data_IF_921132890635
#
_entry.id   IF_921132890635
#
_cell.length_a   1.000
_cell.length_b   1.000
_cell.length_c   1.000
_cell.angle_alpha   90.00
_cell.angle_beta   90.00
_cell.angle_gamma   90.00
#
_symmetry.space_group_name_H-M   'P 1'
#
loop_
_entity.id
_entity.type
_entity.pdbx_description
1 polymer ?
#
# COMPACT_ATOMS: atom_id res chain seq x y z
N UNK A 1 17.51 -17.36 11.38
CA UNK A 1 15.63 -17.81 11.73
C UNK A 1 15.11 -15.90 11.60
N UNK A 2 14.44 -16.18 10.11
CA UNK A 2 13.86 -14.93 9.69
C UNK A 2 12.11 -14.54 10.73
N UNK A 3 11.81 -13.31 11.89
CA UNK A 3 11.12 -13.72 12.55
C UNK A 3 9.96 -12.91 11.37
N UNK A 4 8.57 -13.63 10.96
CA UNK A 4 7.92 -13.29 10.10
C UNK A 4 7.51 -11.89 10.30
N UNK A 5 7.24 -11.10 9.83
CA UNK A 5 7.20 -9.63 9.51
C UNK A 5 5.62 -9.06 10.18
N UNK A 6 4.93 -9.60 11.02
CA UNK A 6 3.58 -9.26 11.41
C UNK A 6 3.10 -7.70 10.76
N UNK A 7 2.19 -7.67 9.65
CA UNK A 7 1.47 -6.59 9.60
C UNK A 7 -0.05 -6.64 10.06
N UNK A 8 0.24 -6.10 11.36
CA UNK A 8 -0.90 -5.48 12.06
C UNK A 8 -1.72 -5.07 10.72
N UNK A 9 -2.81 -5.08 10.67
CA UNK A 9 -3.91 -4.48 10.21
C UNK A 9 -4.31 -2.76 11.09
N UNK A 10 -3.97 -1.30 10.42
CA UNK A 10 -3.97 -0.43 10.77
C UNK A 10 -5.37 0.23 11.34
N UNK A 11 -5.72 -0.03 12.29
CA UNK A 11 -7.28 0.00 12.79
C UNK A 11 -7.40 1.75 12.73
N UNK A 12 -8.02 2.10 11.61
CA UNK A 12 -8.77 2.84 11.14
C UNK A 12 -10.28 3.15 11.50
N UNK A 13 -10.59 3.78 12.58
CA UNK A 13 -11.70 3.85 13.06
C UNK A 13 -12.93 3.95 12.40
N UNK A 14 -13.80 2.67 12.63
CA UNK A 14 -15.20 3.25 12.26
C UNK A 14 -15.78 4.16 12.71
N UNK A 15 -15.90 5.41 11.39
CA UNK A 15 -16.66 6.02 11.41
C UNK A 15 -18.30 5.55 10.60
N UNK A 16 -18.76 5.47 11.81
CA UNK A 16 -20.48 4.74 11.81
C UNK A 16 -21.14 5.68 11.09
N UNK A 17 -21.43 5.88 9.80
CA UNK A 17 -22.43 6.94 9.31
C UNK A 17 -23.85 6.76 9.88
N UNK A 18 -24.37 7.24 10.97
CA UNK A 18 -24.96 8.02 11.42
C UNK A 18 -26.86 8.00 10.36
N UNK A 19 -27.22 6.99 10.36
CA UNK A 19 -28.53 7.46 9.33
C UNK A 19 -29.48 8.17 9.70
N UNK A 20 -29.59 9.38 9.63
CA UNK A 20 -30.62 10.30 9.84
C UNK A 20 -31.72 9.83 8.98
N UNK A 21 -32.82 9.37 9.39
CA UNK A 21 -34.47 9.47 8.93
C UNK A 21 -34.49 10.48 8.11
N UNK A 22 -34.28 10.82 6.69
CA UNK A 22 -35.55 11.75 6.20
C UNK A 22 -36.37 11.26 6.22
N UNK A 23 -37.70 11.72 6.82
CA UNK A 23 -38.98 11.77 5.97
C UNK A 23 -39.40 12.33 5.08
N UNK A 24 -39.63 12.08 3.77
CA UNK A 24 -39.77 12.42 2.96
C UNK A 24 -41.29 13.20 2.93
N UNK A 25 -41.26 14.57 3.03
CA UNK A 25 -42.19 15.04 2.71
C UNK A 25 -42.40 16.24 1.34
N UNK A 26 -43.38 15.93 -0.08
CA UNK A 26 -43.70 15.90 -0.79
C UNK A 26 -43.55 16.95 -1.81
N UNK A 27 -42.84 17.04 -3.27
CA UNK A 27 -43.54 18.05 -4.16
C UNK A 27 -42.29 17.32 -5.58
N UNK A 28 -43.01 17.46 -6.21
CA UNK A 28 -42.66 17.03 -7.69
C UNK A 28 -41.55 17.49 -7.86
N UNK A 29 -40.91 16.84 -8.50
CA UNK A 29 -39.15 17.28 -9.38
C UNK A 29 -39.07 15.84 -10.75
N UNK A 30 -39.08 17.20 -11.62
CA UNK A 30 -38.85 15.96 -13.01
C UNK A 30 -38.03 15.52 -13.27
N UNK A 31 -38.41 14.43 -14.35
CA UNK A 31 -37.48 13.43 -14.42
C UNK A 31 -36.37 13.23 -14.93
N UNK A 32 -35.73 14.21 -14.91
CA UNK A 32 -34.15 14.75 -15.28
C UNK A 32 -33.49 14.93 -13.39
N UNK A 33 -34.02 14.34 -12.62
CA UNK A 33 -33.50 14.86 -11.05
C UNK A 33 -33.57 13.41 -10.86
N UNK A 34 -34.22 12.48 -11.19
CA UNK A 34 -34.26 10.96 -10.77
C UNK A 34 -33.01 10.26 -11.53
N UNK A 35 -32.81 10.57 -12.58
CA UNK A 35 -31.57 10.05 -13.36
C UNK A 35 -30.18 9.78 -12.59
N UNK A 36 -30.01 11.49 -12.41
CA UNK A 36 -28.66 12.22 -11.30
C UNK A 36 -28.98 11.18 -9.73
N UNK A 37 -29.92 10.66 -9.29
CA UNK A 37 -30.12 10.24 -8.04
C UNK A 37 -29.67 8.22 -8.25
N UNK A 38 -30.34 7.96 -9.37
CA UNK A 38 -30.17 6.54 -9.79
C UNK A 38 -28.50 6.33 -9.79
N UNK A 39 -27.54 7.49 -10.52
CA UNK A 39 -26.13 7.49 -11.03
C UNK A 39 -25.55 7.61 -9.52
N UNK A 40 -25.81 8.24 -8.24
CA UNK A 40 -25.14 8.70 -7.58
C UNK A 40 -25.24 7.19 -6.23
N UNK A 41 -26.62 6.15 -6.65
CA UNK A 41 -26.55 5.36 -5.72
C UNK A 41 -25.68 3.72 -5.46
N UNK A 42 -24.78 3.98 -7.12
CA UNK A 42 -24.08 2.96 -7.87
C UNK A 42 -22.63 2.95 -7.45
N UNK A 43 -22.26 3.83 -6.53
CA UNK A 43 -20.95 3.99 -6.00
C UNK A 43 -20.35 3.44 -4.44
N UNK A 44 -21.18 2.45 -4.05
CA UNK A 44 -20.71 2.03 -3.41
C UNK A 44 -19.25 0.49 -3.21
N UNK A 45 -19.87 -0.10 -4.41
CA UNK A 45 -18.67 -1.35 -4.85
C UNK A 45 -17.46 -0.77 -4.56
N UNK A 46 -16.85 0.21 -4.89
CA UNK A 46 -15.19 0.69 -5.02
C UNK A 46 -14.56 0.53 -3.54
N UNK A 47 -15.97 0.71 -2.49
CA UNK A 47 -15.10 0.11 -1.03
C UNK A 47 -14.97 -0.78 -0.58
N UNK A 48 -16.04 -1.58 -1.09
CA UNK A 48 -16.91 -3.37 -0.33
C UNK A 48 -15.58 -3.98 -0.63
N UNK A 49 -14.69 -4.14 -1.92
CA UNK A 49 -13.60 -4.90 -2.47
C UNK A 49 -12.25 -5.04 -2.05
N UNK A 50 -11.85 -3.70 -1.47
CA UNK A 50 -10.78 -3.34 -0.40
C UNK A 50 -11.11 -3.98 0.54
N UNK A 51 -12.31 -4.26 1.24
CA UNK A 51 -12.61 -4.67 2.58
C UNK A 51 -12.66 -5.99 2.11
N UNK A 52 -13.36 -6.21 1.04
CA UNK A 52 -13.57 -8.07 1.25
C UNK A 52 -12.39 -8.59 0.94
N UNK A 53 -11.23 -7.91 0.37
CA UNK A 53 -9.50 -8.17 0.05
C UNK A 53 -8.79 -8.50 1.58
N UNK A 54 -9.00 -7.46 2.19
CA UNK A 54 -8.51 -7.16 3.93
C UNK A 54 -9.32 -8.26 4.35
N UNK A 55 -10.75 -8.19 5.16
CA UNK A 55 -11.11 -9.39 5.42
C UNK A 55 -11.16 -10.84 5.29
N UNK A 56 -10.75 -10.97 3.74
CA UNK A 56 -10.20 -12.49 3.41
C UNK A 56 -8.81 -13.06 4.00
N UNK A 57 -7.74 -11.52 4.17
CA UNK A 57 -6.63 -11.62 4.74
C UNK A 57 -6.60 -11.81 6.04
N UNK A 58 -7.61 -10.85 6.70
CA UNK A 58 -7.60 -11.26 8.86
C UNK A 58 -8.29 -12.42 8.70
N UNK A 59 -8.88 -13.13 7.80
CA UNK A 59 -9.30 -14.83 8.10
C UNK A 59 -8.46 -15.91 7.75
N UNK A 60 -7.43 -15.22 7.29
CA UNK A 60 -5.56 -16.25 6.35
C UNK A 60 -6.62 -17.17 5.51
N UNK A 61 -7.78 -16.94 4.80
CA UNK A 61 -8.08 -16.99 3.25
C UNK A 61 -7.32 -15.93 2.36
N UNK A 62 -6.29 -16.64 2.08
CA UNK A 62 -5.15 -15.79 1.42
C UNK A 62 -5.35 -16.11 0.16
N UNK A 63 -5.76 -17.10 -0.35
CA UNK A 63 -6.20 -17.68 -2.10
C UNK A 63 -7.01 -16.06 -2.52
N UNK A 64 -7.99 -16.18 -1.38
CA UNK A 64 -9.53 -15.76 -1.58
C UNK A 64 -9.08 -13.91 -2.00
N UNK A 65 -8.15 -13.67 -0.85
CA UNK A 65 -7.50 -12.66 -0.34
C UNK A 65 -6.79 -12.04 -1.82
N UNK A 66 -5.70 -12.99 -1.94
CA UNK A 66 -4.86 -12.62 -3.32
C UNK A 66 -5.66 -12.21 -5.07
N UNK A 67 -7.04 -13.02 -4.91
CA UNK A 67 -7.78 -12.78 -6.25
C UNK A 67 -7.87 -11.27 -6.34
N UNK A 68 -8.88 -11.25 -4.66
CA UNK A 68 -9.54 -9.18 -5.06
C UNK A 68 -8.79 -8.78 -5.02
N UNK A 69 -7.05 -8.65 -4.08
CA UNK A 69 -6.28 -7.78 -4.77
C UNK A 69 -5.45 -7.56 -6.27
N UNK A 70 -5.60 -8.48 -6.44
CA UNK A 70 -4.97 -8.94 -7.99
C UNK A 70 -5.99 -7.93 -8.74
N UNK A 71 -7.61 -8.22 -8.62
CA UNK A 71 -8.01 -7.14 -9.63
C UNK A 71 -7.71 -5.62 -9.37
N UNK A 72 -7.40 -5.32 -7.86
CA UNK A 72 -7.27 -4.25 -7.78
C UNK A 72 -6.16 -3.40 -7.70
N UNK A 73 -4.56 -4.17 -8.21
CA UNK A 73 -3.27 -3.97 -8.07
C UNK A 73 -3.55 -3.65 -9.71
N UNK A 74 -4.24 -4.57 -10.42
CA UNK A 74 -4.28 -4.30 -11.95
C UNK A 74 -4.72 -2.86 -12.30
N UNK A 75 -6.06 -1.91 -11.53
CA UNK A 75 -6.49 -0.95 -11.90
C UNK A 75 -5.47 -0.06 -11.16
N UNK A 76 -4.29 0.07 -10.81
CA UNK A 76 -3.08 0.95 -9.84
C UNK A 76 -3.63 0.72 -8.56
N UNK A 77 -4.32 0.97 -7.90
CA UNK A 77 -4.21 1.02 -6.69
C UNK A 77 -3.03 0.47 -6.24
N UNK A 78 -2.74 1.27 -5.67
CA UNK A 78 -1.23 0.97 -4.16
C UNK A 78 -1.42 0.76 -3.23
N UNK A 79 -2.35 0.29 -2.41
CA UNK A 79 -2.90 -0.52 -1.17
C UNK A 79 -3.09 -1.40 -1.95
N UNK A 80 -4.19 -2.13 -2.73
CA UNK A 80 -3.98 -3.00 -3.50
C UNK A 80 -2.84 -4.23 -3.90
N UNK A 81 -1.71 -3.55 -4.84
CA UNK A 81 -0.49 -3.70 -4.95
C UNK A 81 0.42 -3.96 -4.14
N UNK A 82 0.66 -2.88 -2.95
CA UNK A 82 1.24 -3.46 -1.77
C UNK A 82 0.72 -4.56 -1.31
N UNK A 83 -0.54 -4.85 -1.14
CA UNK A 83 -1.00 -6.12 -0.19
C UNK A 83 -0.47 -7.36 -1.14
N UNK A 84 -0.61 -7.08 -2.02
CA UNK A 84 -0.37 -8.43 -3.79
C UNK A 84 1.46 -8.56 -3.58
N UNK A 85 2.12 -7.38 -3.50
CA UNK A 85 3.82 -7.46 -3.45
C UNK A 85 4.37 -8.52 -2.21
N UNK A 86 3.66 -8.03 -0.91
CA UNK A 86 4.12 -8.48 0.73
C UNK A 86 3.12 -10.14 -0.29
N UNK A 87 1.96 -10.20 -0.23
CA UNK A 87 2.03 -11.50 -0.36
C UNK A 87 2.66 -12.71 -1.06
N UNK A 88 3.49 -11.85 -2.47
CA UNK A 88 4.34 -13.01 -3.22
C UNK A 88 5.18 -12.85 -2.42
N UNK A 89 6.13 -11.67 -1.89
CA UNK A 89 6.82 -11.99 -0.81
C UNK A 89 7.37 -12.97 -0.16
N UNK A 90 5.96 -13.47 0.44
CA UNK A 90 5.49 -14.30 1.76
C UNK A 90 5.23 -15.76 1.36
N UNK A 91 4.60 -16.11 0.13
CA UNK A 91 3.86 -16.94 -0.58
C UNK A 91 2.51 -17.47 -0.19
N UNK A 92 1.67 -16.02 0.76
CA UNK A 92 0.46 -15.89 1.07
C UNK A 92 -0.48 -16.33 0.08
N UNK A 93 -1.45 -17.15 -0.27
CA UNK A 93 -2.26 -17.12 -1.30
C UNK A 93 -1.70 -17.29 -2.72
N UNK A 94 -0.59 -17.37 -2.79
CA UNK A 94 0.23 -17.23 -4.32
C UNK A 94 1.68 -17.52 -3.99
N UNK A 95 2.00 -18.83 -5.28
CA UNK A 95 3.64 -19.14 -4.77
C UNK A 95 4.42 -17.67 -4.47
N UNK A 96 5.54 -18.34 -3.14
CA UNK A 96 6.35 -17.11 -3.28
C UNK A 96 7.33 -16.69 -4.54
N UNK A 97 7.51 -15.73 -4.54
CA UNK A 97 8.55 -15.17 -5.64
C UNK A 97 8.65 -13.95 -5.33
N UNK A 98 9.51 -13.47 -5.36
CA UNK A 98 10.68 -11.87 -5.04
C UNK A 98 10.57 -11.27 -6.15
N UNK A 99 11.25 -11.55 -7.39
CA UNK A 99 10.83 -10.48 -8.63
C UNK A 99 9.25 -10.14 -8.41
N UNK A 100 8.09 -10.78 -8.11
CA UNK A 100 6.77 -10.83 -8.41
C UNK A 100 6.76 -9.27 -7.66
N UNK A 101 7.03 -9.79 -6.29
CA UNK A 101 7.27 -8.92 -5.03
C UNK A 101 7.20 -6.86 -5.40
N UNK A 102 9.05 -7.72 -6.14
CA UNK A 102 9.68 -6.68 -5.93
C UNK A 102 8.60 -5.38 -7.28
N UNK A 103 8.46 -5.78 -8.63
CA UNK A 103 7.52 -5.31 -8.99
C UNK A 103 6.31 -4.83 -8.79
N UNK A 104 5.26 -5.43 -8.02
CA UNK A 104 4.08 -5.07 -7.71
C UNK A 104 4.35 -4.27 -6.21
N UNK A 105 5.42 -4.22 -5.32
CA UNK A 105 6.13 -3.00 -4.25
C UNK A 105 6.56 -1.62 -4.90
N UNK A 106 7.29 -2.25 -6.29
CA UNK A 106 7.36 -0.34 -7.06
C UNK A 106 6.66 0.07 -7.96
N UNK A 107 5.38 -0.31 -7.79
CA UNK A 107 4.53 0.11 -8.70
C UNK A 107 3.46 1.06 -7.80
N UNK A 108 3.42 0.48 -6.45
CA UNK A 108 3.02 1.39 -5.15
C UNK A 108 3.60 1.94 -4.77
N UNK A 109 5.11 1.74 -5.02
CA UNK A 109 5.95 2.79 -4.04
C UNK A 109 6.31 3.82 -4.76
N UNK A 110 6.37 3.83 -6.31
CA UNK A 110 6.19 5.43 -7.09
C UNK A 110 4.86 5.67 -7.31
N UNK A 111 4.00 5.12 -6.56
CA UNK A 111 2.72 6.53 -6.06
C UNK A 111 2.98 6.51 -5.00
N UNK A 112 4.01 6.54 -4.47
CA UNK A 112 4.01 7.41 -2.86
C UNK A 112 3.48 6.88 -1.61
N UNK A 113 2.92 5.73 -1.68
CA UNK A 113 2.73 4.21 -0.90
C UNK A 113 3.65 4.21 -0.39
N UNK A 114 3.86 4.85 1.39
CA UNK A 114 4.93 4.61 2.34
C UNK A 114 5.12 3.31 2.46
N UNK A 115 3.85 2.70 2.96
CA UNK A 115 4.05 0.78 3.26
C UNK A 115 5.22 0.26 2.23
N UNK A 116 4.82 0.56 0.63
CA UNK A 116 5.24 -0.12 -0.28
C UNK A 116 6.62 0.50 -0.47
N UNK A 117 7.25 1.72 0.02
CA UNK A 117 8.32 2.35 -0.07
C UNK A 117 8.88 1.62 0.52
N UNK A 118 8.34 1.01 1.93
CA UNK A 118 9.71 0.97 3.18
C UNK A 118 9.68 -0.76 2.68
N UNK A 119 8.92 -1.66 2.32
CA UNK A 119 8.54 -3.10 1.81
C UNK A 119 9.46 -2.83 0.65
N UNK A 120 10.05 -2.09 -0.63
CA UNK A 120 10.85 -2.39 -1.97
C UNK A 120 12.07 -1.85 -0.74
N UNK A 121 12.56 -1.02 -0.20
CA UNK A 121 13.86 -0.64 0.92
C UNK A 121 14.61 -1.84 1.67
N UNK A 122 13.27 -2.70 2.28
CA UNK A 122 13.82 -4.39 2.50
C UNK A 122 14.11 -5.02 1.59
N UNK A 123 13.46 -5.11 -0.14
CA UNK A 123 14.06 -6.28 -0.53
C UNK A 123 15.18 -5.61 -1.62
N UNK A 124 15.93 -4.34 -1.32
CA UNK A 124 17.20 -4.08 -1.75
C UNK A 124 18.07 -4.10 -0.66
N UNK A 125 17.88 -4.02 0.19
CA UNK A 125 18.62 -4.09 1.83
C UNK A 125 18.73 -5.62 1.54
N UNK A 126 18.38 -6.86 0.83
CA UNK A 126 18.18 -8.10 0.87
C UNK A 126 18.70 -8.80 -0.26
N UNK A 127 18.39 -7.86 -1.62
CA UNK A 127 18.97 -8.74 -2.68
C UNK A 127 17.69 -9.45 -2.98
N UNK A 128 16.27 -9.13 -2.68
CA UNK A 128 15.81 -10.23 -3.07
C UNK A 128 14.56 -9.75 -4.20
N UNK A 129 14.51 -10.43 -5.21
CA UNK A 129 13.61 -10.32 -6.10
C UNK A 129 14.98 -8.91 -7.37
N UNK A 130 15.57 -8.32 -6.62
CA UNK A 130 15.98 -7.51 -7.07
C UNK A 130 17.55 -7.63 -6.69
N UNK A 131 18.50 -6.92 -7.67
CA UNK A 131 20.03 -6.72 -6.95
C UNK A 131 19.90 -6.14 -6.15
N UNK A 132 21.14 -6.30 -5.07
CA UNK A 132 21.00 -5.74 -3.65
C UNK A 132 21.62 -4.32 -3.59
N UNK A 133 21.06 -3.43 -3.35
CA UNK A 133 21.96 -2.01 -3.73
C UNK A 133 21.64 -1.29 -2.42
N UNK A 134 22.13 -1.05 -1.71
CA UNK A 134 21.85 0.16 0.00
C UNK A 134 22.05 1.00 -0.61
N UNK A 135 22.15 1.73 -1.58
CA UNK A 135 21.84 3.39 -2.15
C UNK A 135 19.98 3.14 -2.43
N UNK A 136 20.05 2.28 -3.13
CA UNK A 136 18.50 2.17 -3.15
C UNK A 136 17.58 1.99 -2.31
N UNK A 137 18.28 1.06 -1.42
CA UNK A 137 17.05 0.73 -0.17
C UNK A 137 17.54 2.23 0.93
N UNK A 138 18.10 2.42 0.92
CA UNK A 138 18.31 4.29 1.61
C UNK A 138 17.00 4.94 1.00
N UNK A 139 17.42 5.18 -0.12
CA UNK A 139 16.42 6.08 -0.96
C UNK A 139 14.86 5.71 -0.22
N UNK A 140 14.97 4.36 -0.28
CA UNK A 140 13.24 3.76 -0.33
C UNK A 140 12.57 4.07 0.95
N UNK A 141 13.52 3.85 1.99
CA UNK A 141 13.70 3.61 3.41
C UNK A 141 13.25 5.57 3.92
N UNK A 142 14.72 6.22 3.01
CA UNK A 142 14.20 7.57 3.65
C UNK A 142 12.82 8.21 2.83
N UNK A 143 12.13 7.82 2.05
CA UNK A 143 10.94 7.98 1.58
C UNK A 143 9.71 8.07 2.53
N UNK A 144 10.12 6.21 3.11
CA UNK A 144 8.92 5.77 4.14
C UNK A 144 8.62 6.62 5.42
N UNK A 145 10.07 6.51 6.10
CA UNK A 145 10.06 7.07 6.61
C UNK A 145 9.68 8.64 7.35
N UNK A 146 9.92 9.25 6.02
CA UNK A 146 9.05 10.67 5.67
C UNK A 146 7.44 10.83 5.96
N UNK A 147 6.85 9.41 5.95
CA UNK A 147 5.62 9.66 5.54
C UNK A 147 4.91 8.37 6.81
N UNK A 148 5.57 8.02 7.44
CA UNK A 148 5.69 6.87 8.46
C UNK A 148 4.27 7.49 9.59
N UNK A 149 3.31 6.35 9.63
CA UNK A 149 2.50 7.18 11.07
C UNK A 149 3.48 6.89 12.39
N UNK A 150 2.63 7.65 13.37
CA UNK A 150 3.33 7.58 14.72
C UNK A 150 3.64 6.25 14.90
N UNK A 151 2.93 4.92 14.96
CA UNK A 151 2.96 3.55 15.15
C UNK A 151 4.47 3.03 14.72
N UNK A 152 4.65 3.22 13.25
CA UNK A 152 5.41 2.64 12.37
C UNK A 152 7.01 3.50 12.43
N UNK A 153 6.66 4.62 12.63
CA UNK A 153 7.84 5.20 12.72
C UNK A 153 9.37 4.72 13.28
N UNK A 154 8.95 4.72 14.83
CA UNK A 154 10.16 4.29 15.33
C UNK A 154 10.82 2.80 14.96
N UNK A 155 10.36 2.04 13.95
CA UNK A 155 10.30 1.15 13.73
C UNK A 155 11.31 0.88 12.34
N UNK A 156 10.34 1.94 11.21
CA UNK A 156 11.10 2.22 10.06
C UNK A 156 12.39 3.26 10.82
N UNK A 157 12.09 4.19 11.47
CA UNK A 157 13.55 4.68 11.36
C UNK A 157 14.70 3.73 11.57
N UNK A 158 14.41 2.80 13.07
CA UNK A 158 15.61 1.62 13.13
C UNK A 158 16.28 0.97 12.00
N UNK A 159 15.09 0.98 11.26
CA UNK A 159 15.28 -0.08 10.07
C UNK A 159 16.50 0.59 9.04
N UNK A 160 16.08 2.13 8.10
CA UNK A 160 16.66 2.87 7.79
C UNK A 160 18.07 2.83 8.66
N UNK A 161 18.31 3.84 9.84
CA UNK A 161 20.12 3.76 10.22
C UNK A 161 20.39 2.59 9.79
N UNK A 162 19.97 1.42 10.63
CA UNK A 162 20.51 0.19 10.00
C UNK A 162 21.03 -0.07 8.56
N UNK A 163 20.42 0.82 7.33
CA UNK A 163 21.11 0.19 6.39
C UNK A 163 22.08 1.50 5.87
N UNK A 164 21.14 2.69 6.43
CA UNK A 164 22.59 3.91 6.68
C UNK A 164 24.37 3.59 7.04
N UNK A 165 23.97 3.05 7.95
CA UNK A 165 25.87 2.40 8.73
C UNK A 165 26.00 1.44 7.64
N UNK A 166 25.60 0.90 6.49
CA UNK A 166 26.29 0.17 5.31
C UNK A 166 27.33 1.09 4.45
N UNK A 167 26.16 2.03 4.72
CA UNK A 167 27.04 3.02 3.82
C UNK A 167 27.86 3.77 3.59
N UNK A 168 28.84 4.14 2.60
CA UNK A 168 29.92 5.15 2.81
C UNK A 168 29.13 6.84 3.34
N UNK A 169 30.05 7.89 3.91
CA UNK A 169 29.31 8.96 3.55
C UNK A 169 29.09 9.27 2.24
N UNK A 170 29.39 9.24 1.08
CA UNK A 170 28.99 9.96 -0.34
C UNK A 170 27.94 9.62 -0.75
N UNK A 171 27.59 7.54 -0.32
CA UNK A 171 26.32 6.96 -0.66
C UNK A 171 25.17 7.73 0.51
N UNK A 172 25.72 7.77 0.93
CA UNK A 172 24.76 8.50 2.34
C UNK A 172 23.96 9.94 1.66
N UNK A 173 25.20 10.58 0.99
CA UNK A 173 25.08 11.95 0.68
C UNK A 173 23.84 12.11 -0.90
N UNK A 174 24.09 11.02 -1.80
CA UNK A 174 23.55 10.39 -2.86
C UNK A 174 22.14 9.85 -2.16
N UNK A 175 22.02 9.19 -1.95
CA UNK A 175 20.91 8.49 -1.71
C UNK A 175 19.77 9.85 -1.12
N UNK A 176 20.22 10.66 -0.33
CA UNK A 176 19.59 11.68 0.69
C UNK A 176 19.08 12.76 -0.66
N UNK A 177 19.78 13.20 -1.25
CA UNK A 177 19.49 13.59 -2.37
C UNK A 177 18.45 13.51 -3.51
N UNK A 178 18.71 12.35 -3.81
CA UNK A 178 18.13 10.99 -4.22
C UNK A 178 16.37 11.22 -3.67
N UNK A 179 16.22 10.72 -2.81
CA UNK A 179 14.76 11.25 -1.97
C UNK A 179 14.18 12.18 -1.77
N UNK A 180 15.56 13.74 -1.60
CA UNK A 180 14.79 15.01 -1.46
C UNK A 180 14.24 15.06 -3.05
N UNK A 181 14.93 14.71 -4.63
CA UNK A 181 14.62 14.85 -5.71
C UNK A 181 13.20 14.28 -6.04
N UNK A 182 13.28 13.03 -5.08
CA UNK A 182 11.80 12.25 -5.95
C UNK A 182 10.22 12.55 -5.91
N UNK A 183 9.65 12.66 -6.87
CA UNK A 183 8.18 13.01 -6.73
C UNK A 183 7.32 11.79 -7.24
N UNK A 184 6.44 11.22 -6.46
CA UNK A 184 5.42 10.53 -6.94
C UNK A 184 4.88 10.61 -8.63
N UNK A 185 4.70 9.51 -8.97
CA UNK A 185 4.12 9.39 -10.33
C UNK A 185 2.72 9.28 -9.94
N UNK A 186 2.06 10.49 -10.84
CA UNK A 186 0.46 10.73 -10.97
C UNK A 186 0.19 9.91 -11.83
N UNK A 187 -0.77 8.90 -11.40
CA UNK A 187 -1.62 7.89 -12.44
C UNK A 187 -2.59 9.10 -13.23
N UNK A 188 -1.92 9.26 -14.92
CA UNK A 188 -3.09 10.00 -15.89
C UNK A 188 -3.94 8.94 -15.87
#
# INVERSE_FOLDING_TARGET
MMRSIRFAPSPEAAVRPRFERFTLVGAGLSGAMALFLAIAATQPARAEWIDSGERAYARQDYTRSAAAFMRRALLGQAKAQTYLGYMYANGRGVPQDYVAAAQWLRRAADQGFPTAQFLLGLLYDKGHGVKQDFVEAEVWLNLAAAHADTKQRDYWTRIRNSVAGKLTLAELAKAQRQSLEWAPLQER
#
